data_IF_271358559662
#
_entry.id   IF_271358559662
#
_cell.length_a   1.000
_cell.length_b   1.000
_cell.length_c   1.000
_cell.angle_alpha   90.00
_cell.angle_beta   90.00
_cell.angle_gamma   90.00
#
_symmetry.space_group_name_H-M   'P 1'
#
loop_
_entity.id
_entity.type
_entity.pdbx_description
1 polymer ?
#
# COMPACT_ATOMS: atom_id res chain seq x y z
N UNK A 1 21.37 7.91 -9.75
CA UNK A 1 19.69 7.35 -10.22
C UNK A 1 19.02 9.06 -8.47
N UNK A 2 18.07 9.29 -9.20
CA UNK A 2 17.21 10.26 -8.17
C UNK A 2 16.04 9.07 -7.48
N UNK A 3 15.49 9.34 -6.56
CA UNK A 3 14.57 9.21 -5.55
C UNK A 3 13.42 9.47 -6.24
N UNK A 4 12.82 8.78 -6.65
CA UNK A 4 11.31 9.05 -7.08
C UNK A 4 10.02 9.16 -5.63
N UNK A 5 9.87 10.09 -5.06
CA UNK A 5 8.67 10.00 -3.83
C UNK A 5 9.51 11.07 -3.46
N UNK A 6 9.26 10.82 -1.64
CA UNK A 6 9.80 11.97 -1.03
C UNK A 6 11.53 12.12 -0.79
N UNK A 7 11.96 12.75 -0.32
CA UNK A 7 13.69 12.93 -0.98
C UNK A 7 14.19 12.19 0.43
N UNK A 8 13.79 12.25 1.68
CA UNK A 8 14.44 12.20 2.61
C UNK A 8 14.22 10.53 3.69
N UNK A 9 15.05 9.73 4.18
CA UNK A 9 14.67 8.57 3.90
C UNK A 9 14.48 8.43 5.50
N UNK A 10 15.02 9.14 6.83
CA UNK A 10 14.84 9.23 8.10
C UNK A 10 14.31 11.01 8.20
N UNK A 11 13.07 10.49 9.43
CA UNK A 11 12.61 11.70 10.04
C UNK A 11 12.71 11.32 11.72
N UNK A 12 12.97 12.40 12.28
CA UNK A 12 12.67 12.89 13.87
C UNK A 12 11.06 13.52 14.05
N UNK A 13 10.70 13.41 15.18
CA UNK A 13 9.65 14.70 15.33
C UNK A 13 8.63 14.68 14.45
N UNK A 14 8.27 13.51 13.52
CA UNK A 14 7.21 13.67 12.67
C UNK A 14 6.45 14.10 13.26
N UNK A 15 5.25 15.06 12.27
CA UNK A 15 4.00 15.52 13.23
C UNK A 15 4.30 16.77 14.35
N UNK A 16 5.39 17.34 14.09
CA UNK A 16 5.72 18.00 15.49
C UNK A 16 6.54 19.32 15.04
N UNK A 17 6.57 20.35 16.18
CA UNK A 17 7.29 21.64 15.50
C UNK A 17 8.54 21.33 15.44
N UNK A 18 9.56 20.37 15.88
CA UNK A 18 10.78 20.03 16.03
C UNK A 18 10.92 18.90 14.53
N UNK A 19 10.47 19.34 13.82
CA UNK A 19 10.56 18.24 12.76
C UNK A 19 11.58 17.79 12.06
N UNK A 20 12.42 17.49 11.92
CA UNK A 20 13.68 17.54 11.06
C UNK A 20 14.21 16.00 10.29
N UNK A 21 14.42 16.08 8.82
CA UNK A 21 14.15 15.20 7.83
C UNK A 21 15.73 14.76 7.53
N UNK A 22 16.30 14.14 7.27
CA UNK A 22 17.60 13.47 6.61
C UNK A 22 17.44 12.35 5.90
N UNK A 23 18.62 12.37 4.63
CA UNK A 23 18.99 11.17 3.51
C UNK A 23 19.23 10.56 3.91
N UNK A 24 19.65 9.60 4.71
CA UNK A 24 20.50 8.38 5.18
C UNK A 24 20.36 7.08 4.62
N UNK A 25 19.23 6.22 3.51
CA UNK A 25 19.27 5.01 3.19
C UNK A 25 19.53 5.49 1.66
N UNK A 26 20.06 4.01 1.03
CA UNK A 26 21.18 4.87 -0.60
C UNK A 26 20.66 3.51 -1.17
N UNK A 27 20.73 3.49 -2.57
CA UNK A 27 20.52 2.03 -2.83
C UNK A 27 22.06 2.24 -4.26
N UNK A 28 22.94 1.40 -4.20
CA UNK A 28 24.12 0.92 -4.97
C UNK A 28 24.03 0.46 -5.91
N UNK A 29 24.37 0.50 -7.07
CA UNK A 29 24.45 -0.68 -8.20
C UNK A 29 25.80 -0.34 -9.18
N UNK A 30 26.43 -1.54 -9.95
CA UNK A 30 27.31 -1.14 -10.93
C UNK A 30 27.10 -0.85 -12.35
N UNK A 31 27.72 0.09 -12.71
CA UNK A 31 27.52 0.00 -14.45
C UNK A 31 27.14 -1.33 -15.10
N UNK A 32 27.52 -2.67 -14.55
CA UNK A 32 26.75 -3.30 -15.08
C UNK A 32 25.09 -3.64 -15.44
N UNK A 33 24.87 -3.24 -14.14
CA UNK A 33 23.49 -3.51 -13.49
C UNK A 33 22.54 -2.39 -14.07
N UNK A 34 23.08 -1.10 -14.29
CA UNK A 34 22.85 -0.25 -14.53
C UNK A 34 22.62 -0.12 -16.48
N UNK A 35 23.17 -0.91 -16.82
CA UNK A 35 23.08 -1.60 -18.89
C UNK A 35 22.38 -2.65 -18.77
N UNK A 36 21.88 -3.25 -17.87
CA UNK A 36 21.04 -4.85 -17.95
C UNK A 36 19.47 -4.04 -17.59
N UNK A 37 19.63 -2.96 -16.65
CA UNK A 37 17.98 -2.47 -16.06
C UNK A 37 18.22 -1.24 -16.32
N UNK A 38 18.20 -0.31 -17.63
CA UNK A 38 18.13 1.01 -18.12
C UNK A 38 17.07 1.87 -17.81
N UNK A 39 16.06 0.97 -17.26
CA UNK A 39 14.96 1.82 -16.79
C UNK A 39 14.50 1.59 -14.94
N UNK A 40 15.24 1.57 -14.39
CA UNK A 40 15.41 1.30 -13.00
C UNK A 40 14.97 1.97 -12.24
N UNK A 41 14.30 2.33 -11.55
CA UNK A 41 14.00 3.72 -10.39
C UNK A 41 13.89 3.03 -8.60
N UNK A 42 14.03 4.36 -8.35
CA UNK A 42 14.95 4.21 -7.05
C UNK A 42 13.37 5.20 -6.47
N UNK A 43 12.40 4.23 -5.27
CA UNK A 43 11.85 4.86 -4.65
C UNK A 43 11.56 4.92 -3.52
N UNK A 44 11.14 6.16 -2.87
CA UNK A 44 11.23 5.98 -1.21
C UNK A 44 9.33 5.75 -1.26
N UNK A 45 9.21 4.79 -0.35
CA UNK A 45 7.95 4.34 0.39
C UNK A 45 7.74 4.99 1.53
N UNK A 46 6.55 5.73 1.88
CA UNK A 46 5.90 6.09 2.91
C UNK A 46 5.90 4.76 3.58
N UNK A 47 6.78 5.36 4.71
CA UNK A 47 6.88 4.21 6.13
C UNK A 47 5.53 4.53 7.28
N UNK A 48 4.48 3.85 7.94
CA UNK A 48 3.84 4.80 9.00
C UNK A 48 4.07 4.21 10.53
N UNK A 49 5.39 3.71 10.83
CA UNK A 49 5.36 3.17 11.74
C UNK A 49 7.02 3.70 12.52
N UNK A 50 7.50 3.48 11.34
CA UNK A 50 9.43 3.94 11.69
C UNK A 50 10.06 5.39 11.33
N UNK A 51 10.82 5.48 12.22
CA UNK A 51 11.43 6.74 11.84
C UNK A 51 12.01 6.51 10.00
N UNK A 52 12.68 5.45 10.14
CA UNK A 52 13.02 5.32 8.55
C UNK A 52 11.75 5.09 7.49
N UNK A 53 11.81 5.35 6.31
CA UNK A 53 11.11 5.35 5.21
C UNK A 53 11.89 4.09 4.13
N UNK A 54 11.27 3.22 4.09
CA UNK A 54 11.82 2.30 3.19
C UNK A 54 12.27 2.66 1.94
N UNK A 55 13.84 2.45 1.21
CA UNK A 55 13.70 2.67 -0.19
C UNK A 55 13.27 1.14 -0.83
N UNK A 56 13.04 1.20 -1.81
CA UNK A 56 12.88 0.05 -3.33
C UNK A 56 13.67 0.52 -4.33
N UNK A 57 14.65 -0.31 -5.16
CA UNK A 57 14.71 -0.03 -6.44
C UNK A 57 14.57 -0.83 -6.91
N UNK A 58 13.55 -0.91 -7.97
CA UNK A 58 12.55 -1.65 -9.31
C UNK A 58 13.29 -2.20 -10.18
N UNK A 59 14.39 -3.05 -10.68
CA UNK A 59 14.70 -3.35 -11.55
C UNK A 59 13.93 -3.23 -12.94
N UNK A 60 14.15 -2.32 -14.01
CA UNK A 60 12.84 -2.94 -15.26
C UNK A 60 14.11 -3.04 -16.42
N UNK A 61 13.24 -4.21 -17.26
CA UNK A 61 13.75 -4.26 -18.72
C UNK A 61 12.71 -3.41 -19.71
N UNK A 62 13.23 -2.66 -20.74
CA UNK A 62 12.67 -2.64 -21.90
C UNK A 62 11.54 -3.38 -22.46
N UNK A 63 11.18 -4.27 -21.89
CA UNK A 63 10.29 -5.53 -21.83
C UNK A 63 8.85 -5.40 -21.17
N UNK A 64 8.19 -4.99 -21.09
CA UNK A 64 6.86 -5.04 -20.58
C UNK A 64 6.29 -6.59 -20.48
N UNK A 65 6.65 -7.33 -18.77
CA UNK A 65 5.68 -9.01 -19.02
C UNK A 65 4.15 -8.10 -19.00
N UNK A 66 3.28 -8.83 -19.16
CA UNK A 66 1.69 -8.59 -19.02
C UNK A 66 1.26 -9.63 -17.64
N UNK A 67 1.55 -8.80 -16.40
CA UNK A 67 0.65 -9.05 -15.30
C UNK A 67 -0.29 -9.91 -15.34
N UNK A 68 -1.02 -11.08 -15.43
CA UNK A 68 -2.00 -11.76 -15.16
C UNK A 68 -2.31 -11.61 -13.60
N UNK A 69 -3.52 -10.71 -13.24
CA UNK A 69 -3.80 -10.37 -12.09
C UNK A 69 -4.66 -11.52 -11.78
N UNK A 70 -4.57 -12.57 -10.66
CA UNK A 70 -4.87 -13.35 -9.89
C UNK A 70 -5.63 -12.89 -8.81
N UNK A 71 -7.06 -13.74 -8.34
CA UNK A 71 -7.58 -13.87 -7.22
C UNK A 71 -6.54 -13.51 -5.96
N UNK A 72 -6.82 -12.24 -5.15
CA UNK A 72 -5.88 -12.71 -3.95
C UNK A 72 -7.35 -12.13 -2.60
N UNK A 73 -7.46 -12.60 -1.60
CA UNK A 73 -8.14 -12.44 -0.66
C UNK A 73 -7.72 -11.16 0.13
N UNK A 74 -8.15 -10.73 0.81
CA UNK A 74 -7.75 -9.50 1.36
C UNK A 74 -8.34 -9.74 2.94
N UNK A 75 -7.24 -9.61 3.93
CA UNK A 75 -8.04 -10.32 5.47
C UNK A 75 -8.91 -9.52 5.77
N UNK A 76 -8.77 -7.72 5.21
CA UNK A 76 -9.83 -6.76 6.00
C UNK A 76 -11.18 -7.31 5.77
N UNK A 77 -11.60 -7.98 4.85
CA UNK A 77 -12.73 -8.77 4.65
C UNK A 77 -13.21 -9.31 6.19
N UNK A 78 -12.27 -10.10 6.60
CA UNK A 78 -12.83 -10.57 7.91
C UNK A 78 -13.55 -9.99 8.84
N UNK A 79 -13.26 -8.87 8.89
CA UNK A 79 -13.86 -7.56 9.74
C UNK A 79 -14.99 -7.41 9.78
N UNK A 80 -16.07 -7.66 7.67
CA UNK A 80 -17.17 -7.35 7.75
C UNK A 80 -18.11 -9.15 7.94
N UNK A 81 -19.04 -9.55 8.51
CA UNK A 81 -19.84 -10.58 8.59
C UNK A 81 -19.97 -11.12 7.41
N UNK A 82 -20.45 -10.16 6.73
CA UNK A 82 -21.13 -10.56 5.03
C UNK A 82 -19.97 -11.46 4.34
N UNK A 83 -18.60 -11.16 4.88
CA UNK A 83 -17.70 -12.13 4.46
C UNK A 83 -17.60 -13.38 4.61
N UNK A 84 -17.96 -14.09 5.65
CA UNK A 84 -18.55 -15.20 6.50
C UNK A 84 -19.58 -15.71 5.59
N UNK A 85 -20.65 -14.90 5.84
CA UNK A 85 -22.37 -14.65 5.05
C UNK A 85 -21.87 -15.41 3.78
N UNK A 86 -21.26 -14.90 2.59
CA UNK A 86 -21.03 -15.12 1.34
C UNK A 86 -20.16 -16.49 1.22
N UNK A 87 -18.89 -16.95 2.57
CA UNK A 87 -18.31 -17.77 2.35
C UNK A 87 -19.67 -19.01 2.48
N UNK A 88 -20.06 -19.16 3.65
CA UNK A 88 -20.75 -20.14 3.54
C UNK A 88 -21.72 -20.43 2.98
N UNK A 89 -22.49 -19.60 2.63
CA UNK A 89 -23.61 -19.82 1.47
C UNK A 89 -23.32 -20.04 0.23
N UNK A 90 -22.24 -20.22 -0.32
CA UNK A 90 -21.61 -20.15 -1.77
C UNK A 90 -20.59 -21.62 -1.11
N UNK A 91 -20.23 -22.19 -0.07
CA UNK A 91 -19.62 -22.98 0.02
C UNK A 91 -20.69 -24.48 0.09
N UNK A 92 -22.05 -24.37 0.57
CA UNK A 92 -23.08 -25.14 1.20
C UNK A 92 -24.34 -25.40 -0.18
N UNK A 93 -24.05 -24.48 -1.11
CA UNK A 93 -24.46 -24.75 -2.30
C UNK A 93 -24.09 -25.69 -3.18
N UNK A 94 -23.54 -26.28 -3.34
CA UNK A 94 -23.08 -27.65 -4.37
C UNK A 94 -22.51 -28.84 -3.83
N UNK A 95 -23.23 -29.76 -3.20
CA UNK A 95 -23.15 -30.80 -2.84
C UNK A 95 -22.79 -31.80 -3.72
N UNK A 96 -21.47 -31.89 -4.15
CA UNK A 96 -20.99 -32.96 -5.20
C UNK A 96 -19.90 -32.32 -5.74
N UNK A 97 -19.49 -31.08 -5.75
CA UNK A 97 -17.85 -30.73 -6.55
C UNK A 97 -16.69 -30.80 -5.28
N UNK A 98 -15.74 -31.31 -6.03
CA UNK A 98 -14.24 -31.05 -5.28
C UNK A 98 -14.03 -29.94 -4.47
N UNK A 99 -12.97 -29.90 -3.39
CA UNK A 99 -12.83 -28.82 -2.88
C UNK A 99 -12.02 -27.14 -3.73
N UNK A 100 -11.79 -27.74 -4.77
CA UNK A 100 -11.15 -26.88 -5.55
C UNK A 100 -11.90 -25.84 -6.25
N UNK A 101 -13.10 -26.66 -7.42
CA UNK A 101 -13.75 -25.82 -7.75
C UNK A 101 -15.10 -25.05 -6.31
N UNK A 102 -15.28 -25.28 -5.06
CA UNK A 102 -15.63 -24.66 -3.66
C UNK A 102 -15.09 -23.29 -3.76
N UNK A 103 -13.62 -23.78 -3.83
CA UNK A 103 -13.13 -22.49 -3.24
C UNK A 103 -12.55 -21.58 -4.70
N UNK A 104 -12.67 -22.16 -5.97
CA UNK A 104 -12.61 -21.14 -6.78
C UNK A 104 -14.12 -20.10 -6.94
N UNK A 105 -15.35 -21.52 -6.38
CA UNK A 105 -16.40 -20.58 -6.56
C UNK A 105 -16.61 -19.34 -5.60
N UNK A 106 -16.45 -19.74 -4.73
CA UNK A 106 -16.04 -18.47 -3.20
C UNK A 106 -15.36 -17.60 -3.66
N UNK A 107 -14.00 -17.62 -4.18
CA UNK A 107 -13.32 -16.50 -4.52
C UNK A 107 -13.77 -15.88 -5.89
N UNK A 108 -14.79 -16.26 -6.41
CA UNK A 108 -15.35 -15.42 -7.77
C UNK A 108 -16.27 -14.18 -6.94
N UNK A 109 -17.16 -14.82 -6.26
CA UNK A 109 -17.94 -14.24 -5.23
C UNK A 109 -17.22 -12.78 -4.63
N UNK A 110 -16.25 -13.17 -3.65
CA UNK A 110 -15.82 -12.66 -2.69
C UNK A 110 -14.80 -11.70 -3.68
N UNK A 111 -14.18 -11.83 -4.74
CA UNK A 111 -13.62 -11.43 -5.74
C UNK A 111 -14.35 -9.97 -6.28
N UNK A 112 -15.49 -10.50 -6.03
CA UNK A 112 -16.72 -9.02 -6.98
C UNK A 112 -17.37 -8.58 -5.49
N UNK A 113 -17.63 -9.02 -4.53
CA UNK A 113 -18.26 -8.16 -4.10
C UNK A 113 -16.81 -7.34 -3.07
N UNK A 114 -16.10 -7.96 -2.78
CA UNK A 114 -14.70 -7.40 -2.57
C UNK A 114 -14.34 -6.28 -3.08
N UNK A 115 -14.55 -6.06 -4.30
CA UNK A 115 -14.07 -5.21 -5.20
C UNK A 115 -14.91 -3.93 -4.68
N UNK A 116 -16.45 -3.73 -4.32
CA UNK A 116 -17.18 -2.77 -3.96
C UNK A 116 -16.27 -2.08 -2.24
N UNK A 117 -16.81 -3.40 -1.76
CA UNK A 117 -16.05 -3.28 -0.02
C UNK A 117 -14.46 -2.56 0.10
N UNK A 118 -13.65 -2.70 -0.72
CA UNK A 118 -11.85 -2.24 -1.40
C UNK A 118 -11.74 -1.34 -1.79
N UNK A 119 -12.84 -1.27 -2.42
CA UNK A 119 -12.72 0.39 -3.32
C UNK A 119 -13.65 1.18 -2.61
N UNK A 120 -14.17 1.22 -1.00
CA UNK A 120 -14.09 2.12 0.21
C UNK A 120 -12.80 2.03 0.68
N UNK A 121 -12.62 1.19 1.48
CA UNK A 121 -10.97 1.71 1.96
C UNK A 121 -10.10 2.26 1.36
N UNK A 122 -9.74 1.39 -0.02
CA UNK A 122 -8.50 1.96 -0.96
C UNK A 122 -8.83 3.22 -1.31
N UNK A 123 -10.45 4.04 -0.77
CA UNK A 123 -10.20 5.15 -1.11
C UNK A 123 -9.90 5.83 -0.10
N UNK A 124 -10.28 5.74 1.17
CA UNK A 124 -9.91 6.15 2.40
C UNK A 124 -8.68 6.37 2.06
N UNK A 125 -7.63 5.28 2.01
CA UNK A 125 -6.41 4.96 2.35
C UNK A 125 -6.00 6.02 1.52
N UNK A 126 -6.35 5.75 -0.05
CA UNK A 126 -5.59 6.90 -0.96
C UNK A 126 -6.08 8.28 -0.55
N UNK A 127 -6.90 8.83 0.02
CA UNK A 127 -7.47 10.19 0.87
C UNK A 127 -6.66 10.55 1.83
N UNK A 128 -6.74 9.99 2.54
CA UNK A 128 -5.52 10.11 3.88
C UNK A 128 -4.12 10.15 3.89
N UNK A 129 -3.43 9.54 2.52
CA UNK A 129 -1.79 9.30 1.81
C UNK A 129 -1.94 10.78 1.07
N UNK A 130 -2.84 11.10 0.86
CA UNK A 130 -2.71 12.47 0.20
C UNK A 130 -2.30 13.68 0.82
N UNK A 131 -3.78 13.87 1.78
CA UNK A 131 -3.59 14.68 2.55
C UNK A 131 -2.17 14.87 4.16
N UNK A 132 -1.49 13.53 4.15
CA UNK A 132 -0.40 13.19 4.78
C UNK A 132 0.96 14.10 3.85
N UNK A 133 1.07 13.46 2.66
CA UNK A 133 1.70 13.99 1.73
C UNK A 133 1.26 15.91 1.42
N UNK A 134 0.70 16.21 1.33
CA UNK A 134 -0.07 17.28 1.56
C UNK A 134 0.96 18.28 2.48
N UNK A 135 0.55 17.53 3.75
CA UNK A 135 1.22 19.01 4.68
C UNK A 135 2.64 18.28 5.16
N UNK A 136 2.94 16.74 4.45
CA UNK A 136 4.13 16.91 4.97
C UNK A 136 5.51 17.70 4.32
N UNK A 137 6.35 17.95 5.36
CA UNK A 137 7.00 19.31 5.03
C UNK A 137 6.92 20.51 5.71
N UNK A 138 5.55 20.57 5.98
CA UNK A 138 5.22 21.96 6.54
C UNK A 138 5.47 22.42 7.81
N UNK A 139 5.97 23.69 8.45
CA UNK A 139 6.37 23.23 9.90
C UNK A 139 5.37 24.74 10.45
N UNK A 140 4.38 25.06 10.01
CA UNK A 140 3.35 25.73 10.68
C UNK A 140 2.81 24.84 11.47
N UNK A 141 1.81 25.52 12.84
CA UNK A 141 1.42 24.69 13.79
C UNK A 141 0.26 24.05 13.28
N UNK A 142 -0.34 24.80 12.09
CA UNK A 142 -1.73 24.42 11.74
C UNK A 142 -1.66 23.02 10.87
N UNK A 143 -0.83 23.11 9.88
CA UNK A 143 -0.20 21.86 9.10
C UNK A 143 0.20 20.60 9.41
N UNK A 144 1.27 20.71 10.59
CA UNK A 144 1.14 20.31 11.60
C UNK A 144 0.22 19.48 12.23
N UNK A 145 -1.22 20.15 13.03
CA UNK A 145 -2.26 19.55 13.12
C UNK A 145 -2.64 18.56 12.31
N UNK A 146 -3.02 18.94 11.02
CA UNK A 146 -4.04 18.42 9.87
C UNK A 146 -3.04 17.40 9.69
N UNK A 147 -1.74 17.05 9.56
CA UNK A 147 -0.90 15.83 9.25
C UNK A 147 -1.41 14.92 10.83
N UNK A 148 -1.05 15.24 11.46
CA UNK A 148 -1.16 14.18 12.92
C UNK A 148 -2.67 13.94 12.53
N UNK A 149 -4.48 14.55 12.37
CA UNK A 149 -5.76 14.21 11.87
C UNK A 149 -5.34 13.23 10.83
N UNK A 150 -4.59 13.82 9.41
CA UNK A 150 -4.89 12.97 8.58
C UNK A 150 -3.76 11.26 8.94
N UNK A 151 -2.79 11.41 9.39
CA UNK A 151 -2.35 10.18 10.17
C UNK A 151 -3.39 9.34 11.17
N UNK A 152 -3.48 9.46 11.99
CA UNK A 152 -5.37 8.91 13.42
C UNK A 152 -5.75 8.32 12.09
N UNK A 153 -6.26 9.48 11.42
CA UNK A 153 -7.34 8.44 10.25
C UNK A 153 -6.97 7.11 9.57
N UNK A 154 -5.41 7.62 8.75
CA UNK A 154 -5.46 6.38 7.82
C UNK A 154 -5.16 5.56 8.97
N UNK A 155 -4.27 5.05 10.16
CA UNK A 155 -4.05 4.24 11.19
C UNK A 155 -5.67 3.25 11.61
N UNK A 156 -6.86 4.04 11.86
CA UNK A 156 -7.92 3.66 12.38
C UNK A 156 -8.76 2.53 10.55
N UNK A 157 -7.80 3.13 9.34
CA UNK A 157 -8.49 2.73 8.35
C UNK A 157 -7.34 1.62 7.98
N UNK A 158 -6.16 1.18 8.69
CA UNK A 158 -5.67 0.43 8.56
C UNK A 158 -5.32 -0.80 9.64
N UNK A 159 -6.46 -0.61 10.87
CA UNK A 159 -6.31 -1.68 12.17
C UNK A 159 -7.59 -2.17 12.26
#
# INVERSE_FOLDING_TARGET
>A
MDIAGHQYTWERSRGKPEWVEVRLDRAVVTDSWLNEFPLAKLYNLEGSTSDHSPVILVPKKSESRQFQAHFKFENAWLIDPMCFQLVKENWDDDVGRDIQQKVRKCGEVLKKWGKDTTSNFGFQIKKYKAELKQYRGERDVYSIQLYEEAKCKLHKVLD
#
